data_IF_635091135819
#
_entry.id   IF_635091135819
#
_cell.length_a   1.000
_cell.length_b   1.000
_cell.length_c   1.000
_cell.angle_alpha   90.00
_cell.angle_beta   90.00
_cell.angle_gamma   90.00
#
_symmetry.space_group_name_H-M   'P 1'
#
loop_
_entity.id
_entity.type
_entity.pdbx_description
1 polymer ?
#
# COMPACT_ATOMS: atom_id res chain seq x y z
N UNK A 1 3.78 -26.01 -23.02
CA UNK A 1 3.39 -25.01 -24.28
C UNK A 1 1.90 -25.27 -24.22
N UNK A 2 1.05 -23.74 -24.37
CA UNK A 2 1.80 -22.67 -24.39
C UNK A 2 0.02 -22.07 -22.85
N UNK A 3 0.43 -21.07 -22.14
CA UNK A 3 -0.60 -20.95 -21.17
C UNK A 3 -1.00 -19.02 -21.99
N UNK A 4 -2.08 -19.43 -23.27
CA UNK A 4 -2.88 -18.49 -23.46
C UNK A 4 -3.18 -17.49 -22.48
N UNK A 5 -2.49 -16.24 -22.19
CA UNK A 5 -3.32 -15.44 -21.87
C UNK A 5 -4.73 -15.10 -22.18
N UNK A 6 -5.63 -15.61 -21.85
CA UNK A 6 -7.25 -15.24 -21.69
C UNK A 6 -7.64 -14.10 -22.70
N UNK A 7 -7.43 -13.27 -23.52
CA UNK A 7 -7.47 -11.92 -23.64
C UNK A 7 -8.99 -11.47 -23.85
N UNK A 8 -8.93 -11.06 -22.37
CA UNK A 8 -10.37 -10.06 -22.63
C UNK A 8 -9.63 -8.28 -23.31
N UNK A 9 -10.55 -7.84 -24.42
CA UNK A 9 -10.42 -6.77 -24.78
C UNK A 9 -10.99 -5.60 -24.50
N UNK A 10 -11.25 -5.03 -24.77
CA UNK A 10 -12.16 -3.18 -24.63
C UNK A 10 -13.86 -3.58 -25.36
N UNK A 11 -14.82 -3.81 -25.03
CA UNK A 11 -16.31 -3.95 -24.72
C UNK A 11 -17.26 -2.54 -24.72
N UNK A 12 -17.76 -2.33 -25.58
CA UNK A 12 -18.82 -0.97 -25.58
C UNK A 12 -20.19 -1.60 -24.53
N UNK A 13 -20.88 -0.79 -23.37
CA UNK A 13 -22.21 -1.11 -22.51
C UNK A 13 -22.47 0.20 -22.89
N UNK A 14 -23.58 0.32 -23.51
CA UNK A 14 -24.65 1.66 -23.94
C UNK A 14 -23.23 2.30 -24.63
N UNK A 15 -22.76 4.16 -23.64
CA UNK A 15 -22.12 4.47 -24.15
C UNK A 15 -20.71 5.28 -23.74
N UNK A 16 -20.86 3.95 -22.74
CA UNK A 16 -19.34 3.60 -22.31
C UNK A 16 -18.74 2.70 -23.05
N UNK A 17 -17.67 2.95 -22.77
CA UNK A 17 -16.35 1.57 -23.27
C UNK A 17 -15.82 1.22 -22.09
N UNK A 18 -15.85 0.00 -22.05
CA UNK A 18 -15.15 -0.98 -20.82
C UNK A 18 -13.68 -1.71 -21.50
N UNK A 19 -13.02 -1.85 -20.14
CA UNK A 19 -11.87 -2.16 -20.86
C UNK A 19 -11.69 -3.50 -19.68
N UNK A 20 -11.87 -4.83 -20.11
CA UNK A 20 -11.47 -6.39 -19.04
C UNK A 20 -9.85 -7.11 -19.85
N UNK A 21 -9.73 -7.16 -18.56
CA UNK A 21 -8.10 -7.69 -18.75
C UNK A 21 -7.78 -9.15 -17.16
N UNK A 22 -6.92 -9.41 -17.23
CA UNK A 22 -6.48 -10.52 -15.90
C UNK A 22 -4.79 -10.04 -15.65
N UNK A 23 -4.96 -9.40 -14.23
CA UNK A 23 -3.63 -9.44 -13.52
C UNK A 23 -2.89 -10.66 -13.51
N UNK A 24 -1.40 -10.72 -12.96
CA UNK A 24 -0.55 -11.53 -12.73
C UNK A 24 -1.09 -12.72 -12.09
N UNK A 25 -2.28 -11.94 -11.19
CA UNK A 25 -2.43 -13.61 -10.45
C UNK A 25 -3.82 -14.10 -10.88
N UNK A 26 -3.72 -14.07 -12.05
CA UNK A 26 -5.05 -14.32 -12.45
C UNK A 26 -6.28 -13.53 -12.38
N UNK A 27 -6.67 -12.83 -11.63
CA UNK A 27 -7.47 -12.01 -11.37
C UNK A 27 -8.72 -11.01 -12.57
N UNK A 28 -9.66 -11.18 -12.26
CA UNK A 28 -10.09 -10.52 -13.53
C UNK A 28 -10.51 -9.13 -13.17
N UNK A 29 -10.19 -8.07 -13.85
CA UNK A 29 -10.65 -6.90 -14.00
C UNK A 29 -11.74 -5.75 -14.88
N UNK A 30 -12.47 -5.35 -14.81
CA UNK A 30 -13.39 -4.68 -15.45
C UNK A 30 -13.22 -3.51 -14.77
N UNK A 31 -13.15 -2.23 -15.99
CA UNK A 31 -12.98 -1.19 -15.81
C UNK A 31 -13.94 -0.32 -16.98
N UNK A 32 -14.74 0.83 -16.36
CA UNK A 32 -15.23 1.44 -17.16
C UNK A 32 -14.07 3.27 -17.39
N UNK A 33 -14.19 3.43 -18.65
CA UNK A 33 -13.15 4.12 -19.06
C UNK A 33 -14.01 5.34 -19.29
N UNK A 34 -15.15 5.28 -20.14
CA UNK A 34 -15.75 6.48 -21.08
C UNK A 34 -16.07 6.18 -22.85
N UNK A 35 -16.83 7.39 -23.04
CA UNK A 35 -17.82 7.09 -24.33
C UNK A 35 -16.15 6.66 -25.37
N UNK A 36 -14.86 7.10 -25.11
CA UNK A 36 -13.84 7.09 -25.96
C UNK A 36 -13.24 5.75 -26.45
N UNK A 37 -13.45 5.74 -27.81
CA UNK A 37 -12.67 4.03 -27.85
C UNK A 37 -11.60 3.88 -27.68
N UNK A 38 -10.47 4.85 -28.25
CA UNK A 38 -9.22 5.43 -28.52
C UNK A 38 -8.76 5.41 -26.99
N UNK A 39 -9.43 5.68 -26.09
CA UNK A 39 -8.93 6.18 -24.44
C UNK A 39 -9.26 4.68 -24.14
N UNK A 40 -10.08 3.77 -24.12
CA UNK A 40 -10.60 2.81 -23.81
C UNK A 40 -8.96 1.60 -24.28
N UNK A 41 -8.36 1.88 -25.35
CA UNK A 41 -7.24 0.93 -26.03
C UNK A 41 -5.72 1.63 -25.30
N UNK A 42 -5.72 2.91 -25.14
CA UNK A 42 -4.86 3.59 -24.45
C UNK A 42 -4.80 3.02 -22.97
N UNK A 43 -5.90 3.00 -22.16
CA UNK A 43 -6.26 2.76 -21.09
C UNK A 43 -5.66 1.13 -20.84
N UNK A 44 -6.07 -0.03 -21.57
CA UNK A 44 -6.13 -0.88 -21.73
C UNK A 44 -4.47 -1.39 -21.85
N UNK A 45 -3.67 -1.05 -23.01
CA UNK A 45 -2.50 -1.32 -23.15
C UNK A 45 -1.72 -0.68 -21.66
N UNK A 46 -2.10 0.50 -21.12
CA UNK A 46 -1.39 1.07 -19.93
C UNK A 46 -1.53 0.00 -18.60
N UNK A 47 -3.01 -1.18 -18.49
CA UNK A 47 -3.03 -1.90 -17.61
C UNK A 47 -2.06 -3.17 -18.12
N UNK A 48 -1.95 -3.55 -19.48
CA UNK A 48 -1.17 -4.60 -19.45
C UNK A 48 0.50 -4.58 -19.29
N UNK A 49 0.84 -3.32 -19.60
CA UNK A 49 2.31 -3.21 -19.36
C UNK A 49 2.47 -2.79 -17.67
N UNK A 50 1.31 -2.15 -16.95
CA UNK A 50 1.20 -2.10 -15.30
C UNK A 50 1.15 -3.73 -14.88
N UNK A 51 0.47 -4.83 -15.49
CA UNK A 51 0.24 -5.91 -14.84
C UNK A 51 1.56 -6.53 -15.17
N UNK A 52 2.49 -6.39 -16.42
CA UNK A 52 3.72 -6.88 -17.25
C UNK A 52 4.85 -6.48 -16.10
N UNK A 53 4.70 -5.41 -15.74
CA UNK A 53 5.89 -4.83 -14.82
C UNK A 53 5.33 -5.42 -13.41
N UNK A 54 4.37 -5.85 -13.14
CA UNK A 54 4.30 -6.17 -11.65
C UNK A 54 3.54 -4.82 -11.16
N UNK A 55 3.61 -3.74 -11.35
CA UNK A 55 3.15 -2.43 -10.52
C UNK A 55 1.54 -2.32 -9.98
N UNK A 56 0.60 -3.59 -10.17
CA UNK A 56 -0.29 -3.33 -10.14
C UNK A 56 -0.83 -3.01 -9.18
N UNK A 57 0.07 -3.20 -7.41
CA UNK A 57 0.00 -3.74 -6.34
C UNK A 57 -0.02 -2.40 -5.86
N UNK A 58 0.36 -1.01 -6.27
CA UNK A 58 0.82 -0.02 -5.48
C UNK A 58 -0.46 1.48 -5.64
N UNK A 59 -1.51 1.50 -6.41
CA UNK A 59 -2.21 2.07 -6.47
C UNK A 59 -3.40 1.91 -5.27
N UNK A 60 -3.02 1.61 -4.20
CA UNK A 60 -4.09 1.90 -3.12
C UNK A 60 -3.86 3.48 -3.37
N UNK A 61 -4.72 4.38 -2.68
CA UNK A 61 -4.80 5.69 -2.59
C UNK A 61 -4.19 5.96 -1.35
N UNK A 62 -2.56 5.97 -1.49
CA UNK A 62 -1.24 6.29 -0.62
C UNK A 62 -2.24 7.56 0.35
N UNK A 63 -2.77 7.11 1.31
CA UNK A 63 -3.24 8.40 2.35
C UNK A 63 -1.89 9.05 2.68
N UNK A 64 -1.99 10.80 2.89
CA UNK A 64 -1.12 11.48 2.78
C UNK A 64 -0.74 11.95 4.43
N UNK A 65 -1.60 10.72 5.14
CA UNK A 65 -0.76 11.53 6.52
C UNK A 65 0.29 11.15 6.85
N UNK A 66 0.64 11.82 7.67
CA UNK A 66 2.21 11.81 8.31
C UNK A 66 2.03 10.42 9.64
N UNK A 67 2.94 9.77 9.99
CA UNK A 67 3.41 9.13 10.67
C UNK A 67 2.86 9.72 12.25
N UNK A 68 3.20 10.82 12.50
CA UNK A 68 3.05 10.99 13.75
C UNK A 68 1.33 11.19 13.82
N UNK A 69 0.87 11.68 13.26
CA UNK A 69 -0.55 12.09 13.18
C UNK A 69 -1.29 10.83 13.16
N UNK A 70 -1.33 9.96 12.52
CA UNK A 70 -1.33 8.48 12.57
C UNK A 70 -1.29 7.71 14.25
N UNK A 71 -0.13 8.35 14.49
CA UNK A 71 0.23 7.41 15.93
C UNK A 71 -0.79 7.84 16.64
N UNK A 72 -1.00 8.92 16.92
CA UNK A 72 -1.64 9.48 17.88
C UNK A 72 -3.49 9.63 17.90
N UNK A 73 -3.98 9.20 16.76
CA UNK A 73 -5.07 8.29 16.30
C UNK A 73 -5.32 7.12 16.85
N UNK A 74 -4.19 6.22 16.30
CA UNK A 74 -3.65 4.77 16.56
C UNK A 74 -3.82 4.61 18.63
N UNK A 75 -3.09 5.41 18.92
CA UNK A 75 -3.53 6.04 20.63
C UNK A 75 -4.83 5.74 21.48
N UNK A 76 -4.93 6.90 20.82
CA UNK A 76 -6.70 7.58 20.96
C UNK A 76 -7.43 6.43 20.88
N UNK A 77 -7.62 6.36 19.88
CA UNK A 77 -9.28 4.93 19.02
C UNK A 77 -9.16 3.79 19.45
N UNK A 78 -7.61 2.94 19.22
CA UNK A 78 -7.40 1.72 19.10
C UNK A 78 -6.77 1.61 20.31
N UNK A 79 -5.41 1.66 20.84
CA UNK A 79 -5.05 1.43 21.93
C UNK A 79 -5.03 1.45 23.31
N UNK A 80 -6.15 3.01 23.58
CA UNK A 80 -6.49 2.95 24.90
C UNK A 80 -7.49 2.17 25.82
N UNK A 81 -8.73 1.99 24.08
CA UNK A 81 -9.98 1.55 24.66
C UNK A 81 -9.90 -0.20 24.59
N UNK A 82 -8.83 -0.65 23.88
CA UNK A 82 -8.91 -1.99 23.86
C UNK A 82 -7.82 -2.81 24.91
N UNK A 83 -6.61 -2.33 25.31
CA UNK A 83 -6.00 -2.44 25.74
C UNK A 83 -5.47 -2.00 27.22
N UNK A 84 -5.14 -2.90 27.88
CA UNK A 84 -4.77 -2.74 29.65
C UNK A 84 -3.32 -1.96 29.57
N UNK A 85 -2.80 -2.40 28.72
CA UNK A 85 -1.02 -2.00 28.77
C UNK A 85 -0.71 -1.23 27.76
N UNK A 86 -1.96 0.06 27.28
CA UNK A 86 -2.12 1.43 26.84
C UNK A 86 -0.73 2.03 26.72
N UNK A 87 0.09 2.32 27.63
CA UNK A 87 0.79 2.92 28.46
C UNK A 87 2.11 2.86 27.97
N UNK A 88 2.15 1.26 27.81
CA UNK A 88 3.01 0.72 27.00
C UNK A 88 3.46 0.69 25.66
N UNK A 89 2.35 1.35 24.92
CA UNK A 89 1.88 1.18 23.45
C UNK A 89 2.18 3.02 23.48
N UNK A 90 1.98 3.62 24.35
CA UNK A 90 2.74 4.94 24.43
C UNK A 90 4.29 5.38 24.10
N UNK A 91 4.55 4.53 25.16
CA UNK A 91 6.29 5.03 24.84
C UNK A 91 6.45 4.02 24.06
N UNK A 92 6.46 2.97 23.70
CA UNK A 92 6.80 2.62 21.46
C UNK A 92 6.57 3.66 20.95
N UNK A 93 5.24 3.87 20.63
CA UNK A 93 5.17 4.95 19.66
C UNK A 93 5.90 6.21 19.62
N UNK A 94 6.03 6.56 21.12
CA UNK A 94 6.55 7.53 21.12
C UNK A 94 8.15 7.68 20.72
N UNK A 95 9.21 6.50 20.70
CA UNK A 95 9.90 5.66 20.17
C UNK A 95 10.21 5.79 18.33
N UNK A 96 9.04 5.35 17.62
CA UNK A 96 8.81 5.28 16.62
C UNK A 96 8.55 6.84 16.12
N UNK A 97 7.74 7.52 16.74
CA UNK A 97 7.13 8.97 16.62
C UNK A 97 8.23 9.93 16.44
N UNK A 98 9.65 9.78 17.42
CA UNK A 98 10.90 10.51 16.84
C UNK A 98 11.71 10.07 15.36
N UNK A 99 11.22 8.75 14.94
CA UNK A 99 12.45 8.71 14.12
C UNK A 99 11.21 8.86 12.73
N UNK A 100 10.11 8.62 12.76
CA UNK A 100 9.07 8.32 11.52
C UNK A 100 8.01 9.40 11.24
N UNK A 101 8.39 10.75 12.34
CA UNK A 101 7.21 11.53 12.27
C UNK A 101 6.75 12.34 11.72
N UNK A 102 7.77 12.51 10.72
CA UNK A 102 7.29 13.78 9.92
C UNK A 102 7.42 12.97 8.30
N UNK A 103 7.79 11.55 7.88
CA UNK A 103 7.31 10.83 6.87
C UNK A 103 5.77 10.26 7.42
N UNK A 104 5.34 10.26 5.96
CA UNK A 104 3.73 9.66 5.28
C UNK A 104 4.03 8.43 5.57
N UNK A 105 3.24 8.01 6.04
CA UNK A 105 2.96 6.14 6.19
C UNK A 105 3.50 5.65 4.80
N UNK A 106 3.02 6.13 3.48
CA UNK A 106 3.65 5.59 2.28
C UNK A 106 4.85 5.31 2.14
N UNK A 107 5.69 6.40 2.98
CA UNK A 107 7.01 6.75 2.28
C UNK A 107 8.04 5.58 2.86
N UNK A 108 7.30 4.82 3.86
CA UNK A 108 7.85 4.23 5.23
C UNK A 108 8.50 3.09 4.42
N UNK A 109 9.78 2.80 3.97
CA UNK A 109 10.32 1.70 3.27
C UNK A 109 11.06 0.38 4.41
N UNK A 110 10.95 -0.85 4.17
CA UNK A 110 11.36 -1.51 5.00
C UNK A 110 13.06 -1.00 5.45
N UNK A 111 13.81 -0.46 4.08
CA UNK A 111 15.45 0.38 4.83
C UNK A 111 15.32 0.85 5.92
N UNK A 112 14.28 1.74 6.16
CA UNK A 112 14.00 2.67 7.11
C UNK A 112 13.70 2.02 8.17
N UNK A 113 13.12 0.84 7.99
CA UNK A 113 12.44 -0.15 9.31
C UNK A 113 14.17 -0.52 10.03
N UNK A 114 15.15 -0.97 8.64
CA UNK A 114 16.63 -2.05 9.45
C UNK A 114 17.33 -0.69 10.10
N UNK A 115 16.80 0.72 9.39
CA UNK A 115 17.75 1.62 9.46
C UNK A 115 17.02 2.19 11.17
N UNK A 116 15.72 2.28 11.58
CA UNK A 116 15.23 2.22 13.26
C UNK A 116 15.83 1.31 14.04
N UNK A 117 16.15 -0.01 13.59
CA UNK A 117 16.62 -0.79 14.22
C UNK A 117 17.99 -0.89 14.90
N UNK A 118 18.72 -0.66 13.51
CA UNK A 118 20.14 0.13 13.77
C UNK A 118 20.45 0.67 14.76
N UNK A 119 19.84 1.56 14.88
CA UNK A 119 19.52 3.17 15.78
C UNK A 119 19.51 2.76 16.99
N UNK A 120 18.15 2.16 17.19
CA UNK A 120 17.90 1.34 18.63
C UNK A 120 18.59 0.65 19.28
N UNK A 121 18.81 -0.12 18.61
CA UNK A 121 20.05 -1.40 19.30
C UNK A 121 21.54 -0.34 20.02
N UNK A 122 21.67 0.68 19.45
CA UNK A 122 23.07 1.08 19.59
C UNK A 122 22.11 2.21 20.88
N UNK A 123 21.06 2.35 21.17
CA UNK A 123 20.67 3.52 22.49
C UNK A 123 19.84 2.15 23.25
N UNK A 124 19.34 0.77 23.12
CA UNK A 124 18.92 0.08 23.80
C UNK A 124 19.42 -1.40 24.36
N UNK A 125 18.98 -2.40 24.98
CA UNK A 125 19.59 -3.40 25.21
C UNK A 125 19.19 -4.35 23.93
N UNK A 126 19.81 -5.22 23.46
CA UNK A 126 19.41 -5.74 22.28
C UNK A 126 18.21 -6.51 22.50
N UNK A 127 17.83 -7.06 23.68
CA UNK A 127 16.36 -7.91 23.87
C UNK A 127 15.17 -6.91 23.93
N UNK A 128 15.66 -5.94 23.50
CA UNK A 128 14.15 -5.05 23.18
C UNK A 128 14.05 -4.52 21.42
N UNK A 129 14.67 -5.06 20.58
CA UNK A 129 14.60 -4.48 19.27
C UNK A 129 14.28 -6.08 18.43
N UNK A 130 14.50 -6.74 19.19
CA UNK A 130 14.00 -8.40 18.71
C UNK A 130 12.34 -8.32 18.72
N UNK A 131 11.86 -8.97 18.10
CA UNK A 131 10.66 -9.74 18.03
C UNK A 131 10.88 -11.15 17.82
N UNK A 132 9.89 -11.88 18.68
CA UNK A 132 10.33 -13.11 18.73
C UNK A 132 9.34 -13.91 17.72
#
# INVERSE_FOLDING_TARGET
>A
MGSGFISVGIYKRGKIWYIDYYDQFGKRHREAVGPNKRQAEQTLSKRKIEVAENKFLDKKKQEKIKFRDFADEFIEFHSKPNKRSWQRDVQLVNHLKAFFGEKKLYEITPLDIEKYKKERIEKVKPATVKEK
#
